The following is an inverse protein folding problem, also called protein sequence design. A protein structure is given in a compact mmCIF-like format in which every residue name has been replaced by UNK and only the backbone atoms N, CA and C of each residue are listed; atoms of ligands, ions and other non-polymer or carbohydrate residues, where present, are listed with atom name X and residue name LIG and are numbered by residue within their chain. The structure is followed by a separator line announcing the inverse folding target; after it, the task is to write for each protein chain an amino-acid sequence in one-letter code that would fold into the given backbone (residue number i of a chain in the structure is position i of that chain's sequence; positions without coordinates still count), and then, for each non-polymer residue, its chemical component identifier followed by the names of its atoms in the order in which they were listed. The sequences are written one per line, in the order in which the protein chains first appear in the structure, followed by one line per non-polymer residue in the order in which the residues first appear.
data_IF_447329802871
#
_entry.id   IF_447329802871
#
_cell.length_a   1.000
_cell.length_b   1.000
_cell.length_c   1.000
_cell.angle_alpha   90.00
_cell.angle_beta   90.00
_cell.angle_gamma   90.00
#
_symmetry.space_group_name_H-M   'P 1'
#
loop_
_entity.id
_entity.type
_entity.pdbx_description
1 polymer ?
#
# COMPACT_ATOMS: atom_id res chain seq x y z
N UNK A 1 4.03 -21.95 -0.70
CA UNK A 1 4.75 -20.93 -0.31
C UNK A 1 5.44 -19.91 -1.19
N UNK A 2 5.43 -19.04 -0.41
CA UNK A 2 5.49 -17.61 -0.76
C UNK A 2 6.65 -17.35 -1.80
N UNK A 3 7.16 -17.31 -2.93
CA UNK A 3 8.56 -17.30 -3.29
C UNK A 3 8.96 -15.72 -3.13
N UNK A 4 9.47 -15.31 -2.32
CA UNK A 4 10.18 -13.48 -2.23
C UNK A 4 11.42 -14.63 -3.51
N UNK A 5 10.69 -13.55 -4.44
CA UNK A 5 11.97 -13.46 -5.83
C UNK A 5 13.32 -13.19 -5.16
N UNK A 6 14.58 -12.84 -5.56
CA UNK A 6 15.40 -12.58 -5.69
C UNK A 6 16.23 -10.94 -5.92
N UNK A 7 14.92 -10.34 -6.38
CA UNK A 7 14.87 -8.63 -6.53
C UNK A 7 14.30 -8.30 -5.23
N UNK A 8 15.25 -8.45 -4.20
CA UNK A 8 15.62 -7.65 -3.11
C UNK A 8 15.62 -6.35 -3.35
N UNK A 9 14.83 -5.16 -3.29
CA UNK A 9 15.69 -3.58 -3.89
C UNK A 9 16.46 -3.47 -2.38
N UNK A 10 17.57 -2.88 -3.27
CA UNK A 10 18.56 -2.10 -2.67
C UNK A 10 18.24 -1.47 -1.32
N UNK A 11 18.84 -1.86 0.09
CA UNK A 11 18.52 -0.45 1.28
C UNK A 11 18.12 0.85 0.49
N UNK A 12 19.13 1.46 -0.31
CA UNK A 12 18.78 2.77 -1.04
C UNK A 12 17.87 2.89 -1.50
N UNK A 13 17.21 2.06 -2.49
CA UNK A 13 16.27 2.37 -3.07
C UNK A 13 14.72 2.19 -2.16
N UNK A 14 14.16 1.38 -0.95
CA UNK A 14 13.59 1.23 -0.19
C UNK A 14 13.76 2.91 0.67
N UNK A 15 14.61 3.28 0.75
CA UNK A 15 14.65 4.31 1.75
C UNK A 15 14.34 5.70 0.77
N UNK A 16 14.72 5.63 -0.58
CA UNK A 16 14.45 6.44 -1.76
C UNK A 16 12.97 6.70 -1.59
N UNK A 17 12.35 5.59 -1.90
CA UNK A 17 10.97 5.67 -2.13
C UNK A 17 10.08 6.10 -0.65
N UNK A 18 10.80 5.77 0.59
CA UNK A 18 10.23 6.45 1.52
C UNK A 18 10.47 7.21 2.29
N UNK A 19 11.52 8.05 1.64
CA UNK A 19 11.51 9.54 1.41
C UNK A 19 10.54 10.73 0.66
N UNK A 20 10.86 9.85 -0.92
CA UNK A 20 9.55 10.71 -1.85
C UNK A 20 8.30 10.25 -1.39
N UNK A 21 7.96 9.20 -0.22
CA UNK A 21 6.38 8.63 -0.22
C UNK A 21 5.87 9.74 1.15
N UNK A 22 7.56 9.90 2.12
CA UNK A 22 7.48 10.96 3.58
C UNK A 22 6.87 12.58 3.17
N UNK A 23 7.47 12.76 2.19
CA UNK A 23 7.44 14.59 1.76
C UNK A 23 6.06 14.91 0.71
N UNK A 24 6.41 13.86 -0.38
CA UNK A 24 4.96 14.37 -1.44
C UNK A 24 3.53 13.39 -1.32
N UNK A 25 3.03 14.29 -1.83
CA UNK A 25 1.24 13.40 -1.70
C UNK A 25 1.58 11.94 -2.61
N UNK A 26 0.48 10.59 -2.87
CA UNK A 26 0.94 9.71 -3.22
C UNK A 26 -0.53 9.55 -4.25
N UNK A 27 -0.14 9.07 -5.28
CA UNK A 27 -1.21 8.61 -6.04
C UNK A 27 -1.42 7.33 -5.71
N UNK A 28 -3.13 7.31 -5.45
CA UNK A 28 -3.17 5.77 -5.27
C UNK A 28 -4.46 5.24 -6.17
N UNK A 29 -4.19 4.25 -7.12
CA UNK A 29 -4.50 3.64 -7.90
C UNK A 29 -5.53 2.72 -7.70
N UNK A 30 -7.22 2.61 -7.64
CA UNK A 30 -7.79 1.22 -7.33
C UNK A 30 -8.78 1.64 -8.41
N UNK A 31 -8.75 0.16 -8.60
CA UNK A 31 -10.18 -0.26 -9.89
C UNK A 31 -11.35 -0.67 -9.15
N UNK A 32 -12.45 0.22 -9.56
CA UNK A 32 -13.98 -0.19 -8.50
C UNK A 32 -14.73 -0.63 -9.84
N UNK A 33 -15.88 -1.38 -9.60
CA UNK A 33 -16.63 -2.10 -10.74
C UNK A 33 -18.31 -1.19 -10.36
N UNK A 34 -17.85 -0.20 -11.35
CA UNK A 34 -19.18 0.52 -11.55
C UNK A 34 -19.83 -0.52 -13.10
N UNK A 35 -21.20 -0.29 -12.39
CA UNK A 35 -22.32 -1.01 -13.82
C UNK A 35 -21.74 -1.88 -13.92
N UNK A 36 -20.77 -2.83 -13.66
CA UNK A 36 -20.29 -4.45 -14.25
C UNK A 36 -19.08 -4.21 -14.96
N UNK A 37 -18.51 -2.81 -15.44
CA UNK A 37 -17.43 -2.44 -15.58
C UNK A 37 -16.52 -2.30 -14.80
N UNK A 38 -15.10 -2.52 -14.91
CA UNK A 38 -14.04 -1.97 -13.98
C UNK A 38 -13.43 -0.95 -14.69
N UNK A 39 -13.64 0.10 -13.69
CA UNK A 39 -13.37 1.63 -13.50
C UNK A 39 -11.81 1.80 -13.09
N UNK A 40 -10.52 2.33 -13.64
CA UNK A 40 -9.33 3.02 -13.06
C UNK A 40 -9.96 4.40 -11.81
N UNK A 41 -9.85 4.47 -10.76
CA UNK A 41 -9.87 5.31 -10.41
C UNK A 41 -8.85 5.63 -9.78
N UNK A 42 -8.39 6.92 -9.50
CA UNK A 42 -7.21 7.75 -9.07
C UNK A 42 -7.09 8.98 -7.91
N UNK A 43 -6.55 8.47 -6.43
CA UNK A 43 -6.92 9.27 -5.60
C UNK A 43 -6.04 9.63 -4.96
N UNK A 44 -5.56 11.15 -4.75
CA UNK A 44 -4.73 11.69 -4.17
C UNK A 44 -4.54 11.43 -2.37
N UNK A 45 -3.56 10.91 -2.13
CA UNK A 45 -3.59 10.51 -0.79
C UNK A 45 -2.31 11.27 0.08
N UNK A 46 -2.45 12.18 1.23
CA UNK A 46 -1.47 13.13 1.89
C UNK A 46 -0.18 11.99 2.03
N UNK A 47 1.05 12.82 2.00
CA UNK A 47 2.15 12.47 2.53
C UNK A 47 1.93 11.77 3.81
N UNK A 48 3.16 11.02 4.04
CA UNK A 48 3.00 10.34 5.18
C UNK A 48 3.19 11.43 6.68
N UNK A 49 4.28 13.05 6.23
CA UNK A 49 4.51 13.79 6.98
C UNK A 49 2.88 14.44 7.56
N UNK A 50 2.16 14.77 6.60
CA UNK A 50 0.76 15.13 6.40
C UNK A 50 -0.11 14.38 6.90
N UNK A 51 0.19 12.97 7.27
CA UNK A 51 -1.01 12.16 8.11
C UNK A 51 -0.96 12.24 9.66
N UNK A 52 0.80 12.78 10.28
CA UNK A 52 0.72 12.85 11.64
C UNK A 52 0.82 11.42 12.16
N UNK A 53 0.91 11.23 13.58
CA UNK A 53 1.34 10.06 14.46
C UNK A 53 -0.13 8.75 13.90
N UNK A 54 -1.42 9.69 14.61
CA UNK A 54 -2.30 8.90 14.17
C UNK A 54 -2.78 8.23 12.81
N UNK A 55 -2.61 9.21 12.21
CA UNK A 55 -2.76 9.13 10.39
C UNK A 55 -1.80 7.60 10.28
N UNK A 56 -0.41 7.51 10.72
CA UNK A 56 0.50 6.44 10.19
C UNK A 56 0.06 5.34 11.24
N UNK A 57 0.06 5.72 11.88
CA UNK A 57 -0.45 4.34 13.11
C UNK A 57 -1.69 4.01 12.51
N UNK A 58 -2.74 4.40 11.61
CA UNK A 58 -4.20 3.92 11.05
C UNK A 58 -3.53 3.14 9.99
N UNK A 59 -3.10 4.17 9.37
CA UNK A 59 -2.34 3.35 7.73
C UNK A 59 -1.47 2.09 7.69
N UNK A 60 -0.65 1.76 8.98
CA UNK A 60 0.17 0.54 9.43
C UNK A 60 -1.39 -0.53 9.84
N UNK A 61 -2.27 -0.23 10.77
CA UNK A 61 -3.27 -1.10 11.29
C UNK A 61 -3.75 -1.34 9.97
N UNK A 62 -4.22 -0.44 8.97
CA UNK A 62 -4.58 -1.22 7.66
C UNK A 62 -4.01 -1.99 6.69
N UNK A 63 -3.26 -1.52 6.38
CA UNK A 63 -2.04 -2.60 5.07
C UNK A 63 -1.80 -3.97 6.24
N UNK A 64 -1.46 -3.77 7.64
CA UNK A 64 -1.39 -5.31 8.25
C UNK A 64 -2.77 -6.23 8.00
N UNK A 65 -3.81 -5.01 8.51
CA UNK A 65 -5.30 -6.42 8.53
C UNK A 65 -5.33 -6.49 6.91
N UNK A 66 -5.10 -5.79 6.12
CA UNK A 66 -5.46 -6.42 4.86
C UNK A 66 -3.57 -7.26 3.93
N UNK A 67 -2.84 -7.54 4.19
CA UNK A 67 -2.01 -8.54 4.75
C UNK A 67 -2.87 -9.85 5.14
N UNK A 68 -2.87 -9.58 6.45
CA UNK A 68 -4.01 -10.66 7.46
C UNK A 68 -4.61 -11.51 6.42
N UNK A 69 -5.73 -10.60 6.24
CA UNK A 69 -6.79 -11.14 5.36
C UNK A 69 -6.27 -11.83 3.80
N UNK A 70 -5.42 -11.11 2.89
CA UNK A 70 -4.71 -11.92 2.00
C UNK A 70 -4.48 -12.77 2.33
N UNK A 71 -3.17 -13.08 3.36
CA UNK A 71 -2.64 -14.34 3.79
C UNK A 71 -3.65 -15.94 4.50
N UNK A 72 -4.86 -15.29 4.85
CA UNK A 72 -6.35 -15.92 5.67
C UNK A 72 -6.49 -16.70 4.55
N UNK A 73 -7.25 -15.65 3.54
CA UNK A 73 -7.57 -16.31 2.02
C UNK A 73 -6.66 -17.19 0.96
N UNK A 74 -5.44 -16.55 1.51
CA UNK A 74 -5.10 -18.01 0.76
C UNK A 74 -4.71 -19.05 1.21
N UNK A 75 -4.08 -19.16 2.54
CA UNK A 75 -4.13 -19.81 3.54
C UNK A 75 -5.06 -21.14 3.34
N UNK A 76 -6.32 -20.45 4.01
CA UNK A 76 -7.58 -21.24 4.15
C UNK A 76 -7.79 -22.32 2.97
N UNK A 77 -7.77 -22.81 2.37
CA UNK A 77 -8.06 -23.61 1.19
C UNK A 77 -9.81 -23.98 1.34
#
# INVERSE_FOLDING_TARGET
MVTIGPNKPAKTEIVGKLKHSWLNPRIHIYYDHENGQRIEKRKELASFKALGKDGLCRLLFYETRLLYQLLTRNLVK
#
